data_IF_301614823325
#
_entry.id   IF_301614823325
#
_cell.length_a   1.000
_cell.length_b   1.000
_cell.length_c   1.000
_cell.angle_alpha   90.00
_cell.angle_beta   90.00
_cell.angle_gamma   90.00
#
_symmetry.space_group_name_H-M   'P 1'
#
loop_
_entity.id
_entity.type
_entity.pdbx_description
1 polymer ?
#
# COMPACT_ATOMS: atom_id res chain seq x y z
N UNK A 1 -51.91 -14.96 9.17
CA UNK A 1 -50.93 -13.58 9.31
C UNK A 1 -49.53 -13.89 9.32
N UNK A 2 -48.98 -14.32 9.91
CA UNK A 2 -47.07 -14.32 10.33
C UNK A 2 -46.90 -14.46 8.62
N UNK A 3 -47.06 -15.08 7.43
CA UNK A 3 -46.75 -15.18 6.25
C UNK A 3 -46.21 -14.29 5.63
N UNK A 4 -47.49 -13.48 6.05
CA UNK A 4 -47.19 -12.23 5.01
C UNK A 4 -46.33 -11.11 5.65
N UNK A 5 -46.30 -11.21 7.03
CA UNK A 5 -45.15 -10.39 7.61
C UNK A 5 -43.84 -10.88 7.50
N UNK A 6 -43.33 -12.20 7.24
CA UNK A 6 -42.02 -12.99 7.20
C UNK A 6 -41.45 -12.56 5.77
N UNK A 7 -42.72 -12.42 4.74
CA UNK A 7 -42.25 -12.33 3.27
C UNK A 7 -41.97 -10.23 3.05
N UNK A 8 -42.35 -9.71 4.24
CA UNK A 8 -42.51 -8.04 4.34
C UNK A 8 -40.95 -7.78 4.46
N UNK A 9 -40.56 -8.92 6.01
CA UNK A 9 -39.64 -8.87 6.50
C UNK A 9 -38.02 -9.06 5.49
N UNK A 10 -38.28 -10.59 5.13
CA UNK A 10 -37.30 -10.87 3.66
C UNK A 10 -36.94 -10.02 2.74
N UNK A 11 -38.03 -9.12 2.00
CA UNK A 11 -37.94 -8.22 1.10
C UNK A 11 -37.21 -7.41 1.74
N UNK A 12 -37.39 -6.69 2.66
CA UNK A 12 -36.50 -5.59 3.54
C UNK A 12 -35.08 -5.96 3.56
N UNK A 13 -34.84 -6.98 4.60
CA UNK A 13 -33.36 -7.59 3.94
C UNK A 13 -32.84 -7.58 3.05
N UNK A 14 -33.70 -8.38 1.72
CA UNK A 14 -32.99 -7.76 0.73
C UNK A 14 -32.66 -6.55 -0.05
N UNK A 15 -33.53 -5.66 0.37
CA UNK A 15 -33.30 -4.09 -0.21
C UNK A 15 -31.96 -3.59 0.74
N UNK A 16 -31.87 -3.90 1.82
CA UNK A 16 -30.84 -3.68 2.75
C UNK A 16 -29.53 -4.23 2.18
N UNK A 17 -29.59 -5.44 2.05
CA UNK A 17 -28.01 -6.05 1.35
C UNK A 17 -27.86 -5.44 -0.21
N UNK A 18 -28.81 -4.74 -0.88
CA UNK A 18 -28.61 -4.33 -2.42
C UNK A 18 -28.23 -2.87 -2.34
N UNK A 19 -28.14 -2.17 -0.70
CA UNK A 19 -27.61 -1.09 -0.93
C UNK A 19 -26.39 -0.88 0.17
N UNK A 20 -26.11 -2.15 0.97
CA UNK A 20 -25.14 -2.45 1.94
C UNK A 20 -23.70 -2.74 1.02
N UNK A 21 -23.69 -2.93 0.07
CA UNK A 21 -22.76 -3.67 -0.75
C UNK A 21 -21.91 -2.22 -1.62
N UNK A 22 -22.30 -1.24 -1.48
CA UNK A 22 -21.52 0.23 -1.79
C UNK A 22 -20.32 0.28 -1.14
N UNK A 23 -19.17 0.19 -1.32
CA UNK A 23 -18.06 0.71 -1.60
C UNK A 23 -16.80 1.31 -0.23
N UNK A 24 -16.99 0.60 0.80
CA UNK A 24 -16.34 0.82 1.85
C UNK A 24 -14.97 0.13 2.36
N UNK A 25 -14.99 -0.96 2.01
CA UNK A 25 -13.79 -2.20 2.18
C UNK A 25 -12.88 -2.61 1.28
N UNK A 26 -13.21 -2.56 0.23
CA UNK A 26 -12.40 -3.52 -1.20
C UNK A 26 -11.20 -2.79 -1.62
N UNK A 27 -11.40 -1.46 -1.89
CA UNK A 27 -10.13 -0.34 -1.84
C UNK A 27 -8.94 -0.64 -1.24
N UNK A 28 -9.00 -0.94 0.28
CA UNK A 28 -7.22 -0.83 0.74
C UNK A 28 -6.62 -2.07 1.02
N UNK A 29 -7.65 -3.28 0.71
CA UNK A 29 -6.82 -4.43 0.44
C UNK A 29 -6.16 -4.78 -0.54
N UNK A 30 -6.64 -4.29 -2.14
CA UNK A 30 -6.92 -4.21 -3.13
C UNK A 30 -5.30 -3.10 -3.33
N UNK A 31 -5.05 -2.21 -2.96
CA UNK A 31 -4.04 -0.91 -2.75
C UNK A 31 -2.71 -2.29 -1.72
N UNK A 32 -3.19 -2.67 -0.63
CA UNK A 32 -1.97 -2.55 -0.19
C UNK A 32 -1.02 -4.33 -0.85
N UNK A 33 -1.99 -5.30 -1.36
CA UNK A 33 -1.21 -6.32 -2.00
C UNK A 33 -0.82 -6.00 -3.50
N UNK A 34 -1.44 -4.70 -4.00
CA UNK A 34 -0.28 -4.50 -4.93
C UNK A 34 1.28 -3.45 -4.94
N UNK A 35 1.20 -3.31 -3.88
CA UNK A 35 2.53 -2.83 -3.38
C UNK A 35 3.32 -3.90 -2.75
N UNK A 36 2.80 -4.75 -2.08
CA UNK A 36 3.83 -5.87 -1.90
C UNK A 36 3.79 -6.88 -2.78
N UNK A 37 2.99 -6.94 -3.52
CA UNK A 37 3.79 -7.89 -4.94
C UNK A 37 4.51 -6.46 -6.16
N UNK A 38 4.73 -5.49 -6.00
CA UNK A 38 5.77 -4.37 -6.65
C UNK A 38 6.84 -4.12 -5.66
N UNK A 39 7.19 -4.23 -4.11
CA UNK A 39 8.30 -4.47 -3.66
C UNK A 39 8.85 -5.89 -3.58
N UNK A 40 7.99 -7.25 -3.69
CA UNK A 40 8.15 -8.65 -4.05
C UNK A 40 9.05 -8.68 -5.80
N UNK A 41 9.33 -8.11 -6.45
CA UNK A 41 9.08 -8.01 -8.00
C UNK A 41 10.62 -7.40 -8.16
N UNK A 42 10.77 -6.15 -7.34
CA UNK A 42 12.35 -5.69 -6.97
C UNK A 42 13.08 -6.03 -6.24
N UNK A 43 12.58 -6.92 -5.08
CA UNK A 43 13.48 -8.09 -4.51
C UNK A 43 13.87 -9.00 -5.07
N UNK A 44 12.93 -9.70 -6.25
CA UNK A 44 13.08 -11.08 -7.03
C UNK A 44 14.36 -10.33 -8.26
N UNK A 45 14.82 -9.21 -8.17
CA UNK A 45 15.16 -8.64 -9.20
C UNK A 45 14.52 -8.50 -10.86
N UNK A 46 13.15 -8.52 -10.86
CA UNK A 46 12.27 -8.79 -11.79
C UNK A 46 12.23 -7.15 -12.78
N UNK A 47 12.99 -6.28 -12.56
CA UNK A 47 12.58 -4.90 -12.84
C UNK A 47 11.79 -4.80 -13.95
N UNK A 48 11.70 -4.87 -15.08
CA UNK A 48 10.88 -5.16 -16.27
C UNK A 48 9.33 -5.03 -15.88
N UNK A 49 9.28 -5.95 -14.87
CA UNK A 49 7.89 -6.84 -14.35
C UNK A 49 6.89 -5.51 -13.51
N UNK A 50 7.97 -5.02 -12.66
CA UNK A 50 7.51 -4.22 -11.47
C UNK A 50 7.81 -3.25 -12.51
N UNK A 51 8.56 -2.61 -13.49
CA UNK A 51 8.10 -1.27 -13.98
C UNK A 51 6.67 -1.41 -14.64
N UNK A 52 6.64 -2.38 -15.50
CA UNK A 52 5.36 -2.66 -16.25
C UNK A 52 3.93 -2.53 -14.83
N UNK A 53 4.31 -3.18 -13.98
CA UNK A 53 2.95 -2.92 -13.11
C UNK A 53 3.25 -1.86 -12.22
N UNK A 54 4.04 -0.82 -12.02
CA UNK A 54 4.24 0.27 -12.21
C UNK A 54 3.58 1.74 -13.03
N UNK A 55 3.80 0.90 -13.87
CA UNK A 55 3.21 1.68 -15.24
C UNK A 55 1.90 1.99 -15.11
N UNK A 56 1.18 0.72 -15.38
CA UNK A 56 -0.45 0.17 -15.52
C UNK A 56 -0.67 0.68 -14.16
N UNK A 57 -0.61 0.66 -13.38
CA UNK A 57 -1.26 1.04 -11.92
C UNK A 57 -1.01 2.98 -11.68
N UNK A 58 -0.24 3.57 -12.15
CA UNK A 58 0.63 4.81 -12.01
C UNK A 58 -1.09 5.51 -12.18
N UNK A 59 -1.51 5.51 -13.64
CA UNK A 59 -2.72 6.60 -13.62
C UNK A 59 -3.94 6.27 -12.61
N UNK A 60 -4.01 5.12 -11.82
CA UNK A 60 -5.05 5.17 -10.25
C UNK A 60 -4.49 5.89 -9.20
N UNK A 61 -2.91 5.44 -9.50
CA UNK A 61 -2.91 6.47 -7.86
C UNK A 61 -2.95 7.81 -8.26
N UNK A 62 -2.00 8.10 -9.47
CA UNK A 62 -1.80 9.51 -9.34
C UNK A 62 -3.19 10.40 -8.87
N UNK A 63 -4.38 9.28 -9.53
CA UNK A 63 -6.06 10.00 -9.47
C UNK A 63 -6.54 9.97 -7.88
N UNK A 64 -5.99 8.65 -7.43
CA UNK A 64 -5.98 9.11 -5.72
C UNK A 64 -5.60 10.06 -5.48
N UNK A 65 -4.55 10.22 -5.73
CA UNK A 65 -3.39 11.59 -4.71
C UNK A 65 -4.24 12.54 -4.97
N UNK A 66 -4.64 12.91 -6.54
CA UNK A 66 -5.16 14.12 -6.60
C UNK A 66 -6.60 14.61 -6.14
N UNK A 67 -7.38 13.22 -5.64
CA UNK A 67 -8.37 13.51 -4.94
C UNK A 67 -8.11 13.80 -3.43
N UNK A 68 -7.04 13.75 -2.71
CA UNK A 68 -6.67 14.58 -1.92
C UNK A 68 -5.96 16.03 -1.58
N UNK A 69 -5.02 16.30 -2.74
CA UNK A 69 -3.83 17.13 -2.95
C UNK A 69 -3.50 17.26 -4.51
N UNK A 70 -4.20 18.13 -5.36
CA UNK A 70 -2.87 18.05 -6.76
C UNK A 70 -1.88 18.29 -6.91
N UNK A 71 -1.24 19.11 -5.67
CA UNK A 71 0.61 19.08 -5.62
C UNK A 71 1.13 18.09 -5.27
N UNK A 72 0.65 17.10 -4.19
CA UNK A 72 0.53 16.04 -4.28
C UNK A 72 0.74 14.50 -5.39
N UNK A 73 -0.32 14.87 -6.21
CA UNK A 73 -0.42 13.89 -7.09
C UNK A 73 0.78 14.51 -7.90
N UNK A 74 0.93 15.77 -8.57
CA UNK A 74 2.33 15.85 -9.24
C UNK A 74 3.81 14.98 -8.92
N UNK A 75 3.59 15.28 -8.03
CA UNK A 75 5.26 14.84 -6.70
C UNK A 75 5.08 13.42 -6.69
N UNK A 76 4.08 12.57 -6.87
CA UNK A 76 4.01 11.25 -6.68
C UNK A 76 4.27 10.72 -8.10
N UNK A 77 3.42 11.64 -9.32
CA UNK A 77 3.75 11.44 -10.39
C UNK A 77 5.05 11.23 -11.01
N UNK A 78 5.77 12.38 -10.71
CA UNK A 78 7.47 12.56 -10.88
C UNK A 78 8.09 11.41 -10.27
N UNK A 79 8.03 10.96 -9.08
CA UNK A 79 8.62 9.81 -8.16
C UNK A 79 8.11 8.54 -9.13
N UNK A 80 7.19 8.39 -9.36
CA UNK A 80 6.49 6.80 -10.10
C UNK A 80 6.97 7.11 -11.64
N UNK A 81 7.69 7.82 -12.35
CA UNK A 81 8.11 7.92 -13.89
C UNK A 81 9.63 7.88 -13.63
N UNK A 82 10.09 8.33 -12.01
CA UNK A 82 11.83 8.64 -12.22
C UNK A 82 12.23 6.55 -11.71
N UNK A 83 11.37 6.49 -10.90
CA UNK A 83 11.19 4.92 -10.52
C UNK A 83 11.62 3.66 -11.68
N UNK A 84 10.11 4.15 -12.78
CA UNK A 84 10.34 3.40 -13.53
C UNK A 84 11.47 3.27 -14.71
N UNK A 85 12.15 4.72 -14.79
CA UNK A 85 12.84 4.81 -15.42
C UNK A 85 14.32 4.38 -14.44
N UNK A 86 14.68 4.32 -13.56
CA UNK A 86 15.75 3.46 -12.79
C UNK A 86 15.29 1.87 -12.73
N UNK A 87 14.58 1.76 -12.84
CA UNK A 87 13.83 0.11 -12.85
C UNK A 87 14.44 -0.04 -14.05
N UNK A 88 14.27 0.35 -15.23
CA UNK A 88 14.59 -0.01 -16.57
C UNK A 88 16.06 0.20 -17.03
N UNK A 89 16.54 0.98 -16.14
CA UNK A 89 18.11 1.08 -16.24
C UNK A 89 18.90 0.26 -16.00
N UNK A 90 19.75 -0.07 -16.92
CA UNK A 90 20.95 -1.42 -16.87
C UNK A 90 22.07 -0.25 -16.40
N UNK A 91 22.23 0.70 -15.77
CA UNK A 91 23.31 1.45 -15.30
C UNK A 91 23.26 1.14 -13.89
N UNK A 92 22.01 1.04 -13.31
CA UNK A 92 21.79 1.32 -12.10
C UNK A 92 21.74 0.25 -11.39
N UNK A 93 22.12 0.37 -10.32
CA UNK A 93 22.73 -1.02 -8.77
C UNK A 93 21.56 -1.40 -8.58
N UNK A 94 21.08 -2.46 -7.93
CA UNK A 94 20.01 -3.07 -7.64
C UNK A 94 19.70 -2.64 -6.22
N UNK A 95 20.64 -2.03 -5.32
CA UNK A 95 20.46 -1.19 -3.92
C UNK A 95 19.78 0.12 -4.37
N UNK A 96 19.94 1.14 -5.88
CA UNK A 96 19.61 2.03 -6.00
C UNK A 96 18.16 2.15 -6.30
N UNK A 97 17.75 0.70 -7.03
CA UNK A 97 16.58 -0.11 -7.78
C UNK A 97 15.80 0.08 -6.55
N UNK A 98 16.22 -0.51 -5.67
CA UNK A 98 15.08 -0.65 -4.46
C UNK A 98 15.24 0.55 -3.63
N UNK A 99 15.93 1.44 -3.44
CA UNK A 99 16.14 2.17 -2.86
C UNK A 99 14.60 3.38 -3.37
N UNK A 100 14.94 3.42 -4.70
CA UNK A 100 13.96 4.34 -5.92
C UNK A 100 12.23 3.49 -5.14
N UNK A 101 12.19 2.47 -5.29
CA UNK A 101 10.98 1.73 -5.11
C UNK A 101 10.98 1.64 -3.58
N UNK A 102 11.02 1.55 -2.83
CA UNK A 102 11.01 2.17 -1.54
C UNK A 102 10.52 3.58 -1.12
N UNK A 103 11.44 4.64 -1.63
CA UNK A 103 10.95 6.07 -1.81
C UNK A 103 9.62 6.30 -1.89
N UNK A 104 9.24 5.21 -3.42
CA UNK A 104 8.15 5.66 -3.97
C UNK A 104 6.63 5.30 -3.30
N UNK A 105 7.18 3.97 -2.56
CA UNK A 105 5.91 3.27 -1.95
C UNK A 105 5.76 4.32 -0.95
N UNK A 106 6.63 4.80 0.03
CA UNK A 106 6.48 5.39 1.76
C UNK A 106 6.09 7.68 0.53
N UNK A 107 5.85 7.43 -0.15
CA UNK A 107 5.61 8.88 -0.68
C UNK A 107 4.03 8.46 -1.08
N UNK A 108 3.81 7.80 -1.58
CA UNK A 108 1.94 6.75 -1.84
C UNK A 108 1.54 6.81 -0.74
N UNK A 109 2.17 6.04 0.31
CA UNK A 109 1.62 5.87 1.35
C UNK A 109 1.42 6.54 2.04
N UNK A 110 2.41 7.92 2.73
CA UNK A 110 1.93 8.99 2.82
C UNK A 110 1.10 9.92 2.60
N UNK A 111 0.97 9.83 1.01
CA UNK A 111 -0.18 11.02 1.01
C UNK A 111 -1.54 10.28 0.80
N UNK A 112 -1.99 8.93 0.56
CA UNK A 112 -3.27 8.01 0.42
C UNK A 112 -3.86 7.87 2.22
N UNK A 113 -2.31 7.69 3.06
CA UNK A 113 -2.86 7.49 3.95
C UNK A 113 -2.68 8.34 5.51
N UNK A 114 -2.80 9.51 5.29
CA UNK A 114 -2.82 10.51 6.18
C UNK A 114 -2.55 9.92 7.63
N UNK A 115 -3.90 9.67 7.89
CA UNK A 115 -3.82 9.31 9.68
C UNK A 115 -3.44 7.42 9.81
N UNK A 116 -2.58 7.00 8.90
CA UNK A 116 -2.42 5.51 8.99
C UNK A 116 -1.46 5.23 8.13
N UNK A 117 -0.54 5.68 7.80
CA UNK A 117 0.82 5.34 7.11
C UNK A 117 1.31 3.53 7.41
N UNK A 118 1.37 3.12 6.57
CA UNK A 118 2.05 1.76 6.44
C UNK A 118 3.22 1.75 6.21
N UNK A 119 4.03 2.76 6.66
CA UNK A 119 5.49 2.79 6.87
C UNK A 119 5.60 2.42 8.48
N UNK A 120 4.85 3.13 8.95
CA UNK A 120 4.91 3.71 10.68
C UNK A 120 4.59 1.95 11.21
N UNK A 121 3.28 0.91 10.58
CA UNK A 121 3.24 -0.12 11.16
C UNK A 121 4.57 -1.34 10.51
N UNK A 122 5.02 -0.83 9.52
CA UNK A 122 6.66 -1.38 8.95
C UNK A 122 7.64 -1.12 9.92
N UNK A 123 7.77 0.17 10.32
CA UNK A 123 8.69 0.74 11.23
C UNK A 123 8.21 -0.45 12.63
N UNK A 124 7.09 0.01 13.42
CA UNK A 124 6.46 -1.02 14.63
C UNK A 124 7.09 -2.62 14.55
N UNK A 125 6.65 -2.92 12.51
CA UNK A 125 7.10 -4.61 13.09
C UNK A 125 8.96 -4.71 13.30
N UNK A 126 9.57 -3.55 12.14
CA UNK A 126 10.92 -3.35 12.58
C UNK A 126 11.61 -3.76 13.90
N UNK A 127 11.09 -2.31 14.36
CA UNK A 127 11.37 -2.48 15.96
C UNK A 127 11.04 -3.68 17.04
N UNK A 128 9.85 -4.47 16.68
CA UNK A 128 9.48 -5.67 17.01
C UNK A 128 10.37 -7.06 16.76
N UNK A 129 10.89 -7.06 15.72
CA UNK A 129 11.54 -7.53 14.73
C UNK A 129 13.29 -7.41 15.61
N UNK A 130 13.40 -6.24 15.84
CA UNK A 130 14.62 -5.69 16.16
C UNK A 130 14.97 -6.55 17.72
N UNK A 131 14.00 -5.95 18.52
CA UNK A 131 13.74 -6.17 20.13
C UNK A 131 13.67 -7.75 19.88
N UNK A 132 13.65 -8.83 19.31
CA UNK A 132 13.41 -10.30 19.21
C UNK A 132 14.70 -10.93 18.97
N UNK A 133 15.73 -9.80 17.75
CA UNK A 133 17.00 -10.43 18.04
C UNK A 133 17.99 -10.17 18.75
N UNK A 134 17.90 -8.76 19.55
CA UNK A 134 18.55 -8.11 20.11
C UNK A 134 17.98 -8.22 22.01
N UNK A 135 17.76 -9.31 22.03
CA UNK A 135 17.18 -9.35 23.73
C UNK A 135 17.92 -8.23 24.87
N UNK A 136 17.33 -7.08 25.33
CA UNK A 136 18.23 -5.81 25.91
C UNK A 136 19.10 -6.73 26.75
N UNK A 137 20.72 -6.57 26.47
CA UNK A 137 21.42 -6.76 27.04
C UNK A 137 20.73 -6.37 28.93
N UNK A 138 20.77 -7.43 29.99
CA UNK A 138 19.91 -7.06 30.79
C UNK A 138 21.78 -6.39 31.73
N UNK A 139 21.12 -5.41 31.75
CA UNK A 139 21.99 -4.56 32.85
C UNK A 139 22.81 -5.76 33.36
N UNK A 140 23.69 -6.43 33.80
CA UNK A 140 24.55 -6.68 35.04
C UNK A 140 24.93 -4.99 36.00
N UNK A 141 23.83 -5.52 37.28
CA UNK A 141 23.73 -4.53 38.05
C UNK A 141 24.80 -4.97 38.78
N UNK A 142 25.74 -4.32 38.39
CA UNK A 142 27.17 -4.18 39.58
C UNK A 142 26.68 -3.82 40.97
N UNK A 143 26.64 -4.56 41.22
CA UNK A 143 26.96 -4.14 43.02
C UNK A 143 28.01 -4.13 43.71
#
# INVERSE_FOLDING_TARGET
MCIRLFTAVLFSLLIIQAFASSNLMAKTETDTYYIKSFERLVEEQRYDIAAQLLEKNKKQLVKSAAGINDKSALLLKQYMEDNITILQSDTKTPTEKTIATKQTIILWDAIVYENAPLWMTWKQELESKMDSFWPRKKSIQVT
#
